data_IF_161237717805
#
_entry.id   IF_161237717805
#
_cell.length_a   1.000
_cell.length_b   1.000
_cell.length_c   1.000
_cell.angle_alpha   90.00
_cell.angle_beta   90.00
_cell.angle_gamma   90.00
#
_symmetry.space_group_name_H-M   'P 1'
#
loop_
_entity.id
_entity.type
_entity.pdbx_description
1 polymer ?
#
# COMPACT_ATOMS: atom_id res chain seq x y z
N UNK A 1 -5.73 24.66 6.49
CA UNK A 1 -4.69 23.87 6.07
C UNK A 1 -3.45 24.02 6.40
N UNK A 2 -2.98 22.88 6.66
CA UNK A 2 -1.20 22.83 7.31
C UNK A 2 -0.55 22.02 6.27
N UNK A 3 0.83 22.56 6.09
CA UNK A 3 1.99 21.76 5.38
C UNK A 3 3.65 21.53 6.38
N UNK A 4 3.59 20.48 5.94
CA UNK A 4 5.30 20.16 6.74
C UNK A 4 6.24 19.36 5.30
N UNK A 5 7.27 20.21 5.45
CA UNK A 5 8.39 19.76 4.45
C UNK A 5 9.32 18.63 5.24
N UNK A 6 9.72 17.87 4.58
CA UNK A 6 10.64 16.96 4.67
C UNK A 6 11.62 16.57 3.42
N UNK A 7 12.90 15.77 3.61
CA UNK A 7 13.67 15.82 3.16
C UNK A 7 13.77 15.08 1.17
N UNK A 8 12.67 14.25 1.23
CA UNK A 8 12.14 13.06 0.58
C UNK A 8 10.99 12.82 -0.26
N UNK A 9 10.76 12.74 -1.25
CA UNK A 9 9.55 11.96 -1.58
C UNK A 9 8.99 10.54 -0.44
N UNK A 10 10.12 9.87 -0.01
CA UNK A 10 9.87 8.51 0.63
C UNK A 10 9.47 9.02 2.13
N UNK A 11 10.29 9.60 2.56
CA UNK A 11 9.78 10.26 4.07
C UNK A 11 8.40 11.19 3.84
N UNK A 12 7.98 11.98 2.84
CA UNK A 12 6.73 12.91 2.48
C UNK A 12 5.36 11.43 2.42
N UNK A 13 5.69 10.19 1.86
CA UNK A 13 4.69 8.94 1.86
C UNK A 13 4.99 8.60 3.44
N UNK A 14 5.77 8.37 3.80
CA UNK A 14 5.76 7.49 5.17
C UNK A 14 5.46 8.45 6.26
N UNK A 15 5.44 9.78 6.93
CA UNK A 15 4.70 10.66 7.31
C UNK A 15 3.27 10.82 7.21
N UNK A 16 2.86 10.73 5.89
CA UNK A 16 1.83 11.13 5.36
C UNK A 16 0.90 9.49 6.13
N UNK A 17 1.45 8.35 5.96
CA UNK A 17 0.85 6.97 6.17
C UNK A 17 0.71 6.83 7.58
N UNK A 18 1.77 7.87 8.56
CA UNK A 18 1.87 7.72 9.84
C UNK A 18 0.91 8.71 10.47
N UNK A 19 0.64 9.81 9.98
CA UNK A 19 -0.13 10.69 10.55
C UNK A 19 -1.82 9.84 10.14
N UNK A 20 -2.15 9.60 8.96
CA UNK A 20 -3.55 8.99 8.48
C UNK A 20 -3.61 7.86 10.13
N UNK A 21 -2.27 6.81 10.01
CA UNK A 21 -2.67 5.68 11.20
C UNK A 21 -3.07 7.01 12.34
N UNK A 22 -2.03 7.53 12.79
CA UNK A 22 -2.50 8.63 13.95
C UNK A 22 -3.30 9.44 14.33
N UNK A 23 -4.30 9.91 12.98
CA UNK A 23 -5.46 9.93 12.64
C UNK A 23 -6.75 9.00 13.18
N UNK A 24 -6.77 8.05 12.22
CA UNK A 24 -7.66 7.37 12.29
C UNK A 24 -7.66 6.21 13.03
N UNK A 25 -6.72 6.05 13.73
CA UNK A 25 -6.71 4.40 14.61
C UNK A 25 -6.08 3.30 14.07
N UNK A 26 -6.27 3.34 12.65
CA UNK A 26 -6.50 2.46 11.57
C UNK A 26 -4.59 1.59 11.46
N UNK A 27 -4.41 0.81 11.85
CA UNK A 27 -3.11 0.42 11.36
C UNK A 27 -2.96 0.12 9.79
N UNK A 28 -3.99 -0.55 9.04
CA UNK A 28 -3.94 -0.74 7.37
C UNK A 28 -3.45 0.62 6.58
N UNK A 29 -3.40 0.05 5.18
CA UNK A 29 -3.25 0.75 4.16
C UNK A 29 -3.97 0.13 2.81
N UNK A 30 -4.37 1.02 2.23
CA UNK A 30 -4.25 0.85 1.22
C UNK A 30 -4.06 1.17 -0.48
N UNK A 31 -3.21 0.36 -1.50
CA UNK A 31 -2.46 1.07 -2.42
C UNK A 31 -3.07 0.37 -3.70
N UNK A 32 -2.44 1.26 -4.96
CA UNK A 32 -2.96 0.53 -5.79
C UNK A 32 -1.99 -0.39 -6.19
N UNK A 33 -1.88 -1.67 -7.11
CA UNK A 33 -0.73 -2.60 -7.23
C UNK A 33 -0.19 -2.40 -8.35
N UNK A 34 1.29 -1.89 -8.37
CA UNK A 34 2.50 -1.59 -10.00
C UNK A 34 2.79 0.32 -9.32
N UNK A 35 2.23 0.52 -8.32
CA UNK A 35 2.33 1.87 -8.24
C UNK A 35 3.57 2.46 -7.38
N UNK A 36 4.51 3.10 -7.76
CA UNK A 36 5.70 3.11 -7.15
C UNK A 36 5.41 4.85 -5.98
N UNK A 37 5.82 4.65 -4.71
CA UNK A 37 5.58 5.53 -3.66
C UNK A 37 7.13 5.81 -2.53
N UNK A 38 8.21 5.27 -3.40
CA UNK A 38 9.40 5.49 -2.41
C UNK A 38 10.17 4.14 -2.04
N UNK A 39 10.96 3.86 -0.78
CA UNK A 39 11.57 2.45 -0.61
C UNK A 39 10.98 2.81 1.11
N UNK A 40 9.67 3.28 1.41
CA UNK A 40 9.34 2.93 2.60
C UNK A 40 8.55 1.54 2.68
N UNK A 41 8.78 0.64 3.74
CA UNK A 41 8.56 -0.91 3.84
C UNK A 41 7.32 -0.82 3.46
N UNK A 42 6.05 -0.09 3.80
CA UNK A 42 4.47 -0.77 3.37
C UNK A 42 4.21 0.35 2.51
N UNK A 43 5.08 0.84 2.28
CA UNK A 43 4.77 1.63 0.57
C UNK A 43 4.77 0.98 -0.81
N UNK A 44 6.22 0.38 -0.42
CA UNK A 44 7.08 -0.56 -1.52
C UNK A 44 6.38 -1.86 -1.71
N UNK A 45 5.49 -2.34 -0.98
CA UNK A 45 4.62 -3.52 -1.08
C UNK A 45 4.04 -3.24 -2.50
N UNK A 46 4.10 -4.55 -3.53
CA UNK A 46 3.61 -4.83 -4.58
C UNK A 46 3.66 -3.60 -5.10
N UNK A 47 4.96 -2.86 -5.34
CA UNK A 47 5.60 -1.84 -5.87
C UNK A 47 5.92 -2.37 -7.93
N UNK A 48 6.74 -3.50 -7.31
CA UNK A 48 6.82 -4.28 -9.19
C UNK A 48 6.90 -6.00 -9.25
N UNK A 49 5.19 -6.19 -9.30
CA UNK A 49 5.04 -7.33 -9.24
C UNK A 49 4.89 -7.94 -11.32
N UNK A 50 4.54 -9.22 -11.18
CA UNK A 50 4.39 -9.26 -12.10
C UNK A 50 3.60 -10.15 -12.81
N UNK A 51 2.90 -10.55 -14.11
CA UNK A 51 1.89 -11.99 -13.91
C UNK A 51 2.02 -13.09 -12.82
N UNK A 52 3.14 -13.62 -13.02
CA UNK A 52 3.16 -15.30 -11.97
C UNK A 52 2.76 -14.39 -10.37
N UNK A 53 3.30 -13.32 -10.01
CA UNK A 53 3.24 -12.96 -8.77
C UNK A 53 1.52 -12.25 -8.06
N UNK A 54 0.80 -11.90 -8.96
CA UNK A 54 -0.29 -10.19 -9.18
C UNK A 54 -1.19 -11.21 -7.59
N UNK A 55 -1.47 -12.63 -8.20
CA UNK A 55 -2.92 -13.14 -7.81
C UNK A 55 -4.05 -13.44 -8.11
N UNK A 56 -5.02 -13.71 -7.53
CA UNK A 56 -6.48 -12.93 -8.22
C UNK A 56 -6.79 -12.05 -8.63
N UNK A 57 -7.36 -11.78 -9.66
CA UNK A 57 -8.04 -9.96 -9.93
C UNK A 57 -8.74 -9.45 -8.72
N UNK A 58 -9.88 -10.76 -8.10
CA UNK A 58 -10.54 -10.13 -7.03
C UNK A 58 -10.08 -10.46 -5.64
N UNK A 59 -8.33 -11.08 -5.67
CA UNK A 59 -7.76 -11.05 -4.31
C UNK A 59 -6.40 -10.96 -4.83
N UNK A 60 -6.06 -9.41 -4.80
CA UNK A 60 -4.67 -9.23 -5.23
C UNK A 60 -3.98 -9.88 -4.41
N UNK A 61 -2.78 -10.49 -4.28
CA UNK A 61 -1.96 -10.29 -3.32
C UNK A 61 -0.63 -9.18 -3.31
N UNK A 62 -0.36 -9.36 -1.97
CA UNK A 62 0.73 -8.57 -1.84
C UNK A 62 2.48 -8.78 -1.77
N UNK A 63 2.75 -8.64 -2.87
CA UNK A 63 4.02 -8.94 -3.23
C UNK A 63 5.19 -7.88 -2.46
N UNK A 64 5.94 -9.11 -2.17
CA UNK A 64 7.36 -8.34 -1.42
C UNK A 64 8.45 -7.75 -2.80
N UNK A 65 8.92 -6.20 -2.32
CA UNK A 65 9.90 -6.05 -3.33
C UNK A 65 11.15 -5.84 -3.16
N UNK A 66 11.56 -6.15 -1.92
CA UNK A 66 12.86 -6.63 -1.81
C UNK A 66 12.54 -7.79 -0.82
N UNK A 67 13.91 -9.04 -0.67
CA UNK A 67 14.19 -9.86 -0.16
C UNK A 67 14.08 -9.80 1.14
N UNK A 68 13.52 -11.05 1.95
CA UNK A 68 13.21 -10.36 3.17
C UNK A 68 12.22 -8.98 3.33
N UNK A 69 11.37 -8.86 3.26
CA UNK A 69 10.37 -8.01 3.03
C UNK A 69 9.06 -8.50 4.98
N UNK A 70 9.36 -7.85 6.12
CA UNK A 70 8.71 -8.30 7.02
C UNK A 70 7.65 -8.29 6.40
N UNK A 71 6.55 -9.72 7.08
CA UNK A 71 5.60 -10.76 7.11
C UNK A 71 4.16 -9.41 7.09
N UNK A 72 4.31 -8.74 8.36
CA UNK A 72 4.07 -7.64 8.75
C UNK A 72 3.45 -6.18 8.03
N UNK A 73 4.66 -6.23 6.90
CA UNK A 73 4.45 -5.32 5.87
C UNK A 73 3.41 -5.32 4.81
N UNK A 74 3.85 -7.09 4.61
CA UNK A 74 2.24 -7.60 3.23
C UNK A 74 1.19 -7.85 4.40
N UNK A 75 1.33 -7.96 5.26
CA UNK A 75 -0.13 -8.51 6.14
C UNK A 75 -0.84 -6.89 6.50
N UNK A 76 -0.29 -5.81 6.25
CA UNK A 76 -0.52 -4.82 7.05
C UNK A 76 -1.09 -3.80 5.52
N UNK A 77 -1.15 -4.38 4.42
CA UNK A 77 -0.92 -3.01 3.02
C UNK A 77 -1.64 -4.17 2.16
N UNK A 78 -3.24 -3.55 1.70
CA UNK A 78 -3.86 -3.80 0.87
C UNK A 78 -3.88 -3.56 -0.33
N UNK A 79 -3.72 -4.43 -1.52
CA UNK A 79 -3.34 -4.17 -2.86
C UNK A 79 -4.65 -4.14 -3.62
N UNK A 80 -4.84 -3.21 -4.45
CA UNK A 80 -5.69 -2.52 -5.01
C UNK A 80 -5.40 -2.70 -6.72
N UNK A 81 -6.19 -3.10 -7.37
CA UNK A 81 -6.49 -3.32 -8.66
C UNK A 81 -6.30 -1.72 -9.53
N UNK A 82 -5.78 -1.64 -10.17
CA UNK A 82 -5.46 -0.11 -10.59
C UNK A 82 -6.49 0.01 -11.81
N UNK A 83 -6.97 1.18 -12.11
CA UNK A 83 -8.38 1.47 -12.48
C UNK A 83 -9.17 0.47 -13.09
N UNK A 84 -9.57 -0.07 -11.82
CA UNK A 84 -11.13 -0.91 -11.51
C UNK A 84 -11.52 -0.82 -10.57
N UNK A 85 -12.22 0.22 -10.43
CA UNK A 85 -13.52 1.23 -9.61
C UNK A 85 -14.28 0.03 -9.02
N UNK A 86 -14.76 -0.97 -9.51
CA UNK A 86 -15.90 -1.27 -8.91
C UNK A 86 -15.43 -2.86 -7.69
N UNK A 87 -13.98 -3.12 -8.51
CA UNK A 87 -13.51 -4.20 -7.48
C UNK A 87 -12.83 -3.36 -5.95
N UNK A 88 -11.94 -2.38 -6.71
CA UNK A 88 -11.39 -1.43 -5.59
C UNK A 88 -12.27 -1.37 -4.46
N UNK A 89 -13.29 -0.77 -4.73
CA UNK A 89 -14.22 -0.67 -3.62
C UNK A 89 -14.89 -2.00 -2.68
N UNK A 90 -14.96 -2.93 -3.34
CA UNK A 90 -15.44 -4.17 -3.10
C UNK A 90 -14.92 -4.89 -1.69
N UNK A 91 -13.48 -4.35 -2.53
CA UNK A 91 -12.24 -5.17 -1.61
C UNK A 91 -11.83 -4.00 -0.33
N UNK A 92 -12.15 -2.84 -0.57
CA UNK A 92 -12.37 -2.16 0.87
C UNK A 92 -13.06 -2.05 1.72
N UNK A 93 -14.38 -2.76 0.97
CA UNK A 93 -15.99 -2.73 1.41
C UNK A 93 -15.21 -3.88 3.04
N UNK A 94 -14.75 -5.39 1.93
CA UNK A 94 -14.57 -6.34 2.44
C UNK A 94 -13.53 -6.03 3.68
N UNK A 95 -12.89 -4.92 4.19
CA UNK A 95 -11.51 -4.93 4.62
C UNK A 95 -11.56 -3.75 5.80
N UNK A 96 -12.85 -3.42 5.99
CA UNK A 96 -13.54 -2.18 6.95
C UNK A 96 -12.91 -2.42 8.35
#
# INVERSE_FOLDING_TARGET
EKLRFVNSGTEAIMVTLKASRAFTGRAKIAKAEGAYHGGYDYAEVSQAPNPETWGDLDHPKSVPLAHSTPQSALDDVLILPYNDIDRSIAILEANK
#
